data_IF_690660571583
#
_entry.id   IF_690660571583
#
_cell.length_a   1.000
_cell.length_b   1.000
_cell.length_c   1.000
_cell.angle_alpha   90.00
_cell.angle_beta   90.00
_cell.angle_gamma   90.00
#
_symmetry.space_group_name_H-M   'P 1'
#
loop_
_entity.id
_entity.type
_entity.pdbx_description
1 polymer ?
#
# COMPACT_ATOMS: atom_id res chain seq x y z
N UNK A 1 -0.61 -14.93 19.86
CA UNK A 1 0.23 -14.64 18.16
C UNK A 1 -0.75 -13.42 18.17
N UNK A 2 0.02 -12.12 17.39
CA UNK A 2 -0.29 -11.05 17.09
C UNK A 2 -0.78 -11.12 15.51
N UNK A 3 -1.95 -10.09 15.38
CA UNK A 3 -2.53 -10.10 13.49
C UNK A 3 -1.50 -8.70 13.30
N UNK A 4 -0.98 -8.90 12.41
CA UNK A 4 0.02 -7.98 11.39
C UNK A 4 -0.76 -7.65 9.84
N UNK A 5 -1.28 -6.39 9.81
CA UNK A 5 -1.40 -6.11 8.49
C UNK A 5 -0.07 -5.30 7.44
N UNK A 6 -0.06 -5.81 6.16
CA UNK A 6 1.28 -5.54 5.88
C UNK A 6 0.51 -4.53 4.56
N UNK A 7 0.87 -3.55 4.48
CA UNK A 7 0.27 -2.50 3.76
C UNK A 7 1.41 -1.68 2.68
N UNK A 8 1.67 -2.54 1.63
CA UNK A 8 2.53 -2.64 0.74
C UNK A 8 2.23 -1.16 -0.41
N UNK A 9 3.36 -0.39 -0.92
CA UNK A 9 3.47 0.07 -2.47
C UNK A 9 4.03 1.08 -2.00
N UNK A 10 4.09 1.43 -3.79
CA UNK A 10 5.59 2.68 -3.81
C UNK A 10 4.98 3.92 -3.19
N UNK A 11 3.83 4.25 -2.82
CA UNK A 11 3.80 5.74 -1.96
C UNK A 11 4.66 6.32 -2.60
N UNK A 12 3.59 7.27 -4.04
CA UNK A 12 4.67 8.39 -4.26
C UNK A 12 3.74 9.24 -4.92
N UNK A 13 2.70 9.53 -3.84
CA UNK A 13 2.58 10.23 -2.50
C UNK A 13 2.08 8.86 -2.00
N UNK A 14 2.28 8.66 -0.43
CA UNK A 14 0.99 8.46 0.20
C UNK A 14 -0.60 9.28 0.29
N UNK A 15 -1.54 8.43 0.58
CA UNK A 15 -2.65 9.54 0.49
C UNK A 15 -3.74 8.60 1.06
N UNK A 16 -4.73 9.31 1.44
CA UNK A 16 -5.88 9.17 2.51
C UNK A 16 -6.63 7.77 1.63
N UNK A 17 -6.69 7.68 0.26
CA UNK A 17 -6.68 6.26 -0.17
C UNK A 17 -6.43 4.87 0.35
N UNK A 18 -4.75 4.91 0.95
CA UNK A 18 -4.12 4.22 1.29
C UNK A 18 -4.75 3.95 3.39
N UNK A 19 -4.57 5.09 3.73
CA UNK A 19 -4.69 5.31 4.87
C UNK A 19 -6.13 4.67 5.38
N UNK A 20 -6.92 4.51 4.28
CA UNK A 20 -8.51 4.53 4.73
C UNK A 20 -8.37 2.82 4.53
N UNK A 21 -7.67 2.57 3.88
CA UNK A 21 -7.70 0.94 3.06
C UNK A 21 -7.09 0.11 4.34
N UNK A 22 -5.72 0.44 4.87
CA UNK A 22 -5.61 0.03 6.27
C UNK A 22 -6.07 0.35 7.51
N UNK A 23 -6.73 1.44 7.75
CA UNK A 23 -8.15 1.55 8.85
C UNK A 23 -8.94 0.57 8.50
N UNK A 24 -9.86 0.41 7.49
CA UNK A 24 -10.64 -0.37 7.43
C UNK A 24 -10.38 -2.04 7.54
N UNK A 25 -8.82 -2.63 7.32
CA UNK A 25 -8.21 -3.53 7.46
C UNK A 25 -8.10 -4.33 9.21
N UNK A 26 -7.67 -2.74 9.72
CA UNK A 26 -7.95 -3.23 11.34
C UNK A 26 -8.78 -3.12 12.13
N UNK A 27 -9.80 -2.42 11.70
CA UNK A 27 -11.18 -2.37 12.05
C UNK A 27 -11.83 -4.01 11.99
N UNK A 28 -11.93 -4.40 10.37
CA UNK A 28 -12.55 -5.68 10.58
C UNK A 28 -12.39 -6.62 10.74
N UNK A 29 -11.07 -7.21 10.74
CA UNK A 29 -9.83 -7.96 10.84
C UNK A 29 -9.34 -8.20 12.57
N UNK A 30 -9.18 -6.82 13.13
CA UNK A 30 -9.22 -7.12 14.53
C UNK A 30 -7.61 -6.92 14.41
N UNK A 31 -6.40 -6.16 13.42
CA UNK A 31 -5.42 -6.91 13.30
C UNK A 31 -4.63 -5.54 14.52
N UNK A 32 -3.59 -5.88 15.05
CA UNK A 32 -2.58 -5.31 16.11
C UNK A 32 -1.83 -3.90 15.26
N UNK A 33 -1.44 -4.51 14.34
CA UNK A 33 -0.56 -3.10 13.57
C UNK A 33 -0.66 -2.90 12.51
N UNK A 34 -0.16 -2.25 11.24
CA UNK A 34 -0.46 -1.99 10.47
C UNK A 34 1.13 -1.48 9.76
N UNK A 35 1.97 -2.47 8.96
CA UNK A 35 2.83 -2.22 8.75
C UNK A 35 2.83 -1.53 7.22
N UNK A 36 3.43 0.53 7.13
CA UNK A 36 3.46 0.59 5.79
C UNK A 36 4.74 0.76 5.50
N UNK A 37 4.92 0.07 4.59
CA UNK A 37 6.01 -0.57 3.45
C UNK A 37 6.35 -0.21 2.08
N UNK A 38 7.06 0.80 2.06
CA UNK A 38 7.33 1.34 1.02
C UNK A 38 8.34 0.45 0.14
N UNK A 39 7.62 0.46 -1.09
CA UNK A 39 8.62 -0.64 -2.03
C UNK A 39 9.92 -0.06 -2.74
N UNK A 40 11.59 -0.64 -2.84
CA UNK A 40 12.30 0.06 -3.47
C UNK A 40 12.56 -0.05 -4.71
N UNK A 41 12.55 -1.14 -5.39
CA UNK A 41 12.72 -1.70 -6.39
C UNK A 41 11.54 -2.56 -7.06
N UNK A 42 9.87 -1.80 -7.51
CA UNK A 42 9.09 -2.81 -7.36
C UNK A 42 9.39 -3.55 -8.61
N UNK A 43 9.11 -5.18 -8.60
CA UNK A 43 9.09 -6.12 -9.91
C UNK A 43 8.41 -5.83 -11.11
N UNK A 44 7.13 -5.14 -10.73
CA UNK A 44 5.95 -4.45 -11.65
C UNK A 44 5.79 -3.45 -12.38
N UNK A 45 6.34 -2.71 -11.51
CA UNK A 45 6.09 -1.20 -11.96
C UNK A 45 7.19 -0.14 -11.62
N UNK A 46 7.88 1.02 -12.63
CA UNK A 46 8.61 1.89 -12.29
C UNK A 46 8.11 3.09 -11.72
N UNK A 47 8.88 3.58 -10.55
CA UNK A 47 8.88 4.40 -9.39
C UNK A 47 8.89 5.70 -10.45
N UNK A 48 8.06 6.13 -10.71
CA UNK A 48 7.83 8.11 -11.82
C UNK A 48 7.97 9.11 -11.28
N UNK A 49 8.37 10.33 -11.71
CA UNK A 49 8.15 11.44 -11.02
C UNK A 49 9.46 12.44 -10.17
N UNK A 50 10.29 11.22 -10.48
CA UNK A 50 12.12 12.05 -9.90
C UNK A 50 11.97 12.05 -8.38
N UNK A 51 11.13 11.17 -7.90
CA UNK A 51 11.11 11.50 -6.29
C UNK A 51 12.02 10.69 -5.71
N UNK A 52 12.66 11.02 -4.59
CA UNK A 52 13.88 10.45 -3.80
C UNK A 52 12.98 9.53 -3.11
N UNK A 53 13.69 8.43 -2.67
CA UNK A 53 13.11 7.03 -1.81
C UNK A 53 13.08 7.72 -0.51
N UNK A 54 14.21 9.01 -0.12
CA UNK A 54 14.19 9.68 1.18
C UNK A 54 12.27 10.13 1.31
N UNK A 55 12.24 11.09 0.39
CA UNK A 55 10.94 11.52 0.29
C UNK A 55 9.78 10.93 0.60
N UNK A 56 10.15 9.71 -0.19
CA UNK A 56 8.91 8.96 -0.47
C UNK A 56 8.76 8.21 1.36
N UNK A 57 9.85 7.98 2.17
CA UNK A 57 9.90 7.49 4.14
C UNK A 57 8.96 9.18 4.55
N UNK A 58 9.68 9.55 3.58
CA UNK A 58 9.30 11.55 4.96
C UNK A 58 7.68 11.54 4.90
N UNK A 59 7.44 11.38 3.79
CA UNK A 59 6.05 11.67 3.22
C UNK A 59 5.17 10.50 4.27
N UNK A 60 5.57 8.99 4.04
CA UNK A 60 4.68 7.94 5.03
C UNK A 60 4.88 8.08 6.31
N UNK A 61 5.97 8.58 7.05
CA UNK A 61 5.82 9.13 8.21
C UNK A 61 5.45 10.25 9.40
N UNK A 62 5.33 11.08 7.97
CA UNK A 62 4.36 12.44 8.31
C UNK A 62 2.26 11.28 8.08
N UNK A 63 2.71 10.94 7.35
CA UNK A 63 0.82 10.90 7.05
C UNK A 63 0.36 10.06 8.37
N UNK A 64 1.37 8.92 8.53
CA UNK A 64 0.84 7.68 10.58
C UNK A 64 1.13 8.14 11.37
N UNK A 65 1.91 9.52 11.47
CA UNK A 65 2.59 10.04 12.98
C UNK A 65 1.62 9.62 14.03
N UNK A 66 0.50 10.33 13.53
CA UNK A 66 -0.63 10.20 14.59
C UNK A 66 -1.95 8.99 14.96
N UNK A 67 -1.01 8.31 14.24
CA UNK A 67 -2.02 6.33 14.27
C UNK A 67 -0.93 5.51 15.16
N UNK A 68 -0.80 5.88 16.11
CA UNK A 68 -0.50 4.37 16.60
C UNK A 68 -0.05 3.07 16.20
N UNK A 69 -1.32 2.69 15.54
CA UNK A 69 -1.05 1.44 15.06
C UNK A 69 -0.40 0.76 13.48
N UNK A 70 -0.31 2.03 13.26
CA UNK A 70 0.59 2.09 11.60
C UNK A 70 1.87 2.40 12.01
N UNK A 71 2.88 1.54 11.42
CA UNK A 71 4.12 1.15 11.72
C UNK A 71 4.88 1.35 10.32
N UNK A 72 5.81 2.51 10.44
CA UNK A 72 6.73 2.45 9.15
C UNK A 72 7.76 0.86 9.08
N UNK A 73 7.98 0.23 7.60
CA UNK A 73 8.68 -0.53 8.28
C UNK A 73 9.74 -0.24 6.26
N UNK A 74 10.71 -0.17 7.09
CA UNK A 74 11.90 -0.09 5.80
C UNK A 74 12.62 -1.11 5.25
N UNK A 75 12.00 -2.50 5.91
CA UNK A 75 12.23 -3.67 5.72
C UNK A 75 12.44 -4.04 3.81
N UNK A 76 11.79 -3.39 2.95
CA UNK A 76 12.47 -3.58 1.40
C UNK A 76 13.43 -2.62 1.16
N UNK A 77 13.37 -1.44 1.98
CA UNK A 77 14.21 -0.46 1.20
C UNK A 77 15.73 -1.19 1.72
N UNK A 78 16.31 -1.81 2.93
CA UNK A 78 17.54 -2.57 2.90
C UNK A 78 17.46 -3.80 2.10
N UNK A 79 16.89 -3.93 1.36
CA UNK A 79 17.21 -5.11 0.23
C UNK A 79 17.55 -4.43 -0.74
N UNK A 80 18.83 -5.01 -1.56
CA UNK A 80 19.32 -4.72 -2.54
C UNK A 80 18.48 -5.72 -4.11
N UNK A 81 18.92 -4.83 -5.06
CA UNK A 81 17.79 -5.90 -6.27
C UNK A 81 16.36 -5.60 -6.41
N UNK A 82 15.80 -6.41 -7.27
CA UNK A 82 14.20 -6.49 -7.05
C UNK A 82 13.11 -6.90 -6.16
N UNK A 83 12.41 -5.59 -5.51
CA UNK A 83 12.09 -6.29 -4.11
C UNK A 83 10.56 -7.37 -4.83
N UNK A 84 10.16 -8.42 -4.07
CA UNK A 84 9.72 -9.47 -4.05
C UNK A 84 8.80 -9.47 -3.20
N UNK A 85 7.10 -9.75 -3.14
CA UNK A 85 6.26 -9.87 -1.57
C UNK A 85 6.62 -10.98 -1.23
N UNK A 86 6.81 -11.87 -2.26
CA UNK A 86 7.42 -13.38 -1.06
C UNK A 86 8.68 -13.50 -0.49
N UNK A 87 9.59 -13.02 -0.54
CA UNK A 87 11.28 -12.52 0.15
C UNK A 87 10.53 -11.47 1.21
N UNK A 88 9.67 -10.90 0.80
CA UNK A 88 9.56 -9.88 1.96
C UNK A 88 8.36 -10.93 3.31
N UNK A 89 7.80 -11.35 2.86
CA UNK A 89 6.79 -12.56 3.83
C UNK A 89 8.33 -13.23 4.43
N UNK A 90 8.79 -13.97 3.78
CA UNK A 90 9.74 -15.19 4.52
C UNK A 90 10.91 -14.32 5.15
N UNK A 91 11.01 -13.31 4.81
CA UNK A 91 11.62 -12.22 5.66
C UNK A 91 11.00 -12.04 7.37
N UNK A 92 10.07 -11.52 7.05
CA UNK A 92 9.23 -11.33 7.88
C UNK A 92 8.36 -12.48 9.11
N UNK A 93 8.07 -13.58 8.74
CA UNK A 93 7.79 -14.74 9.01
C UNK A 93 9.09 -15.36 9.37
N UNK A 94 10.14 -15.23 9.28
CA UNK A 94 11.86 -15.84 10.04
C UNK A 94 11.75 -14.75 11.40
N UNK A 95 11.68 -13.24 11.77
CA UNK A 95 11.98 -12.07 12.21
C UNK A 95 11.24 -12.72 13.06
N UNK A 96 9.89 -12.59 13.49
CA UNK A 96 8.97 -13.09 14.54
C UNK A 96 8.20 -14.00 13.64
N UNK A 97 7.87 -15.18 14.47
CA UNK A 97 7.17 -16.52 14.62
C UNK A 97 6.02 -16.42 15.50
N UNK A 98 5.58 -15.46 15.79
CA UNK A 98 4.46 -15.88 16.91
C UNK A 98 3.08 -14.53 16.16
N UNK A 99 3.73 -14.56 14.74
CA UNK A 99 2.89 -12.88 13.89
C UNK A 99 2.41 -14.20 12.99
N UNK A 100 0.85 -13.52 12.98
CA UNK A 100 -0.17 -14.14 11.86
C UNK A 100 -0.12 -12.72 11.06
N UNK A 101 0.35 -12.85 9.69
CA UNK A 101 0.43 -12.04 8.74
C UNK A 101 -0.89 -11.88 7.58
N UNK A 102 -1.24 -10.41 7.62
CA UNK A 102 -2.37 -10.92 6.22
C UNK A 102 -1.80 -9.05 5.34
N UNK A 103 -1.84 -9.72 3.85
CA UNK A 103 -1.08 -8.96 2.85
C UNK A 103 -2.57 -7.77 2.92
N UNK A 104 -2.67 -6.56 2.68
CA UNK A 104 -3.66 -6.18 1.97
C UNK A 104 -3.20 -5.02 0.70
N UNK A 105 -4.17 -5.60 -0.36
CA UNK A 105 -4.56 -5.32 -1.51
C UNK A 105 -5.66 -4.91 -2.32
N UNK A 106 -5.75 -4.08 -3.07
CA UNK A 106 -6.87 -4.02 -4.18
C UNK A 106 -7.13 -5.53 -5.49
N UNK A 107 -8.34 -5.25 -5.61
CA UNK A 107 -8.85 -6.78 -6.55
C UNK A 107 -7.96 -6.45 -7.79
N UNK A 108 -7.57 -5.62 -8.19
CA UNK A 108 -6.43 -5.39 -9.48
C UNK A 108 -5.13 -6.03 -9.46
N UNK A 109 -4.63 -5.96 -8.07
CA UNK A 109 -3.43 -6.92 -7.95
C UNK A 109 -3.56 -8.62 -7.69
N UNK A 110 -5.01 -8.71 -6.70
CA UNK A 110 -5.41 -10.00 -6.59
C UNK A 110 -5.52 -10.73 -8.20
N UNK A 111 -6.15 -9.99 -9.26
CA UNK A 111 -6.13 -10.54 -10.32
C UNK A 111 -4.80 -10.79 -11.08
N UNK A 112 -3.63 -10.22 -10.87
CA UNK A 112 -2.30 -10.53 -11.16
C UNK A 112 -1.51 -10.76 -10.44
N UNK A 113 -2.05 -11.48 -9.12
CA UNK A 113 -1.06 -12.28 -8.24
C UNK A 113 -0.16 -13.04 -8.61
N UNK A 114 -0.72 -14.77 -9.41
CA UNK A 114 -0.21 -15.52 -10.28
C UNK A 114 0.87 -14.82 -11.73
N UNK A 115 1.22 -13.52 -11.91
CA UNK A 115 2.29 -13.26 -12.20
C UNK A 115 3.36 -12.42 -11.64
N UNK A 116 2.98 -12.58 -9.70
CA UNK A 116 4.18 -12.54 -9.05
C UNK A 116 5.04 -13.52 -9.04
N UNK A 117 5.91 -13.16 -8.43
CA UNK A 117 6.69 -14.44 -7.78
C UNK A 117 7.05 -15.26 -6.71
N UNK A 118 6.51 -16.67 -6.87
CA UNK A 118 6.06 -17.43 -6.29
C UNK A 118 5.30 -17.65 -5.35
N UNK A 119 3.79 -17.41 -6.01
CA UNK A 119 2.65 -17.05 -5.36
C UNK A 119 2.10 -18.00 -4.57
N UNK A 120 2.45 -19.00 -4.63
CA UNK A 120 1.93 -20.20 -3.46
C UNK A 120 2.41 -19.97 -2.23
N UNK A 121 3.35 -19.67 -2.26
CA UNK A 121 4.21 -18.97 -1.28
C UNK A 121 3.61 -18.13 -0.16
N UNK A 122 3.20 -17.14 -1.22
CA UNK A 122 2.41 -15.91 -0.47
C UNK A 122 1.09 -16.55 0.20
N UNK A 123 0.70 -16.99 -0.31
CA UNK A 123 -0.35 -17.82 0.20
C UNK A 123 -0.48 -18.48 1.69
N UNK A 124 0.56 -19.21 1.58
CA UNK A 124 0.92 -19.73 2.65
C UNK A 124 1.80 -19.16 3.63
N UNK A 125 2.32 -18.31 3.87
CA UNK A 125 2.78 -16.97 4.66
C UNK A 125 1.74 -15.82 5.17
N UNK A 126 0.50 -15.47 4.61
CA UNK A 126 -0.31 -14.46 4.97
C UNK A 126 -1.35 -14.89 4.11
N UNK A 127 -2.45 -14.56 5.13
CA UNK A 127 -3.99 -14.03 4.70
C UNK A 127 -3.96 -12.89 3.83
N UNK A 128 -4.85 -13.05 2.80
CA UNK A 128 -4.94 -11.88 1.90
C UNK A 128 -5.95 -11.50 2.08
N UNK A 129 -5.93 -9.62 1.99
CA UNK A 129 -7.31 -8.73 2.62
C UNK A 129 -7.12 -7.90 1.44
N UNK A 130 -8.29 -7.95 0.64
CA UNK A 130 -8.68 -7.30 -0.49
C UNK A 130 -9.94 -6.86 -0.65
N UNK A 131 -9.19 -5.40 -1.06
CA UNK A 131 -10.82 -4.45 -1.32
C UNK A 131 -11.04 -3.83 -2.36
N UNK A 132 -12.30 -4.46 -3.03
CA UNK A 132 -13.07 -3.64 -3.86
C UNK A 132 -13.03 -2.54 -4.52
N UNK A 133 -12.84 -1.93 -5.64
CA UNK A 133 -12.81 -0.61 -6.26
C UNK A 133 -14.35 -0.39 -6.65
N UNK A 134 -14.80 -0.72 -8.43
CA UNK A 134 -15.54 -1.06 -8.80
C UNK A 134 -16.01 -2.22 -9.72
N UNK A 135 -15.34 -3.21 -8.97
CA UNK A 135 -15.64 -4.71 -9.65
C UNK A 135 -16.81 -5.26 -9.27
N UNK A 136 -17.53 -5.89 -10.42
CA UNK A 136 -18.86 -6.86 -9.71
C UNK A 136 -18.35 -7.59 -8.84
N UNK A 137 -18.43 -7.95 -8.05
CA UNK A 137 -18.59 -8.56 -6.80
C UNK A 137 -18.58 -10.05 -7.08
N UNK A 138 -19.37 -10.44 -8.34
CA UNK A 138 -19.34 -12.16 -8.54
C UNK A 138 -18.07 -12.25 -9.53
N UNK A 139 -17.21 -11.54 -9.92
CA UNK A 139 -16.08 -11.78 -10.91
C UNK A 139 -14.82 -11.71 -9.44
N UNK A 140 -15.11 -11.22 -8.47
CA UNK A 140 -14.27 -11.43 -7.63
C UNK A 140 -14.14 -12.35 -6.71
N UNK A 141 -15.60 -12.88 -6.48
CA UNK A 141 -15.47 -13.78 -5.99
C UNK A 141 -15.15 -15.13 -7.11
N UNK A 142 -15.64 -15.32 -7.81
CA UNK A 142 -14.54 -15.95 -8.74
C UNK A 142 -13.51 -16.23 -8.83
N UNK A 143 -12.91 -15.41 -8.82
CA UNK A 143 -11.38 -15.39 -8.88
C UNK A 143 -10.52 -15.66 -7.06
N UNK A 144 -11.78 -14.92 -6.08
CA UNK A 144 -11.16 -15.61 -4.69
C UNK A 144 -11.21 -16.93 -5.01
N UNK A 145 -12.44 -17.73 -5.59
CA UNK A 145 -12.42 -19.54 -5.41
C UNK A 145 -11.27 -20.11 -5.84
N UNK A 146 -11.17 -19.65 -7.33
CA UNK A 146 -10.08 -20.45 -8.19
C UNK A 146 -8.57 -20.19 -7.74
N UNK A 147 -8.24 -18.85 -6.60
CA UNK A 147 -7.15 -19.02 -6.21
C UNK A 147 -7.20 -19.88 -4.76
N UNK A 148 -8.19 -19.93 -4.12
CA UNK A 148 -8.14 -20.56 -3.06
C UNK A 148 -8.13 -21.93 -3.16
N UNK A 149 -8.73 -22.44 -4.13
CA UNK A 149 -8.59 -23.81 -4.73
C UNK A 149 -7.30 -24.22 -5.16
N UNK A 150 -6.79 -23.08 -5.83
CA UNK A 150 -5.36 -23.65 -6.52
C UNK A 150 -4.55 -23.61 -5.50
N UNK A 151 -4.52 -22.72 -4.73
CA UNK A 151 -2.90 -22.33 -3.69
C UNK A 151 -3.44 -23.01 -1.99
N UNK A 152 -4.30 -23.46 -1.89
CA UNK A 152 -4.85 -23.65 -0.65
C UNK A 152 -4.26 -22.71 0.38
N UNK A 153 -4.94 -21.43 0.09
CA UNK A 153 -4.63 -20.02 0.55
C UNK A 153 -6.03 -19.44 1.20
N UNK A 154 -6.29 -18.17 2.11
CA UNK A 154 -6.81 -17.85 3.07
C UNK A 154 -6.86 -16.39 2.89
N UNK A 155 -8.36 -16.15 1.76
CA UNK A 155 -8.59 -14.84 1.00
C UNK A 155 -9.83 -14.17 1.52
N UNK A 156 -9.80 -12.88 1.82
CA UNK A 156 -10.83 -11.97 2.82
C UNK A 156 -11.43 -11.07 1.93
N UNK A 157 -12.65 -10.64 1.71
CA UNK A 157 -13.17 -9.66 1.53
C UNK A 157 -12.81 -8.80 2.30
N UNK A 158 -12.62 -7.04 2.04
CA UNK A 158 -12.43 -6.28 2.91
C UNK A 158 -13.14 -5.22 2.53
N UNK A 159 -14.09 -4.81 3.12
CA UNK A 159 -14.94 -3.61 3.18
C UNK A 159 -14.40 -2.89 3.54
N UNK A 160 -14.14 -1.60 2.37
CA UNK A 160 -13.26 -0.61 2.44
C UNK A 160 -14.43 0.30 1.74
N UNK A 161 -14.74 1.71 2.25
CA UNK A 161 -15.15 2.65 1.29
C UNK A 161 -14.79 2.91 -0.14
N UNK A 162 -15.43 2.90 -1.41
CA UNK A 162 -15.07 3.03 -2.72
C UNK A 162 -14.65 4.53 -2.88
N UNK A 163 -12.92 4.50 -2.52
CA UNK A 163 -12.31 5.70 -2.67
C UNK A 163 -11.34 5.63 -4.16
N UNK A 164 -11.97 6.61 -5.19
CA UNK A 164 -10.85 6.65 -6.40
C UNK A 164 -9.85 7.90 -6.18
N UNK A 165 -8.92 7.73 -5.29
CA UNK A 165 -8.21 7.80 -5.46
C UNK A 165 -6.58 7.72 -5.48
N UNK A 166 -5.86 7.79 -6.59
CA UNK A 166 -4.54 7.31 -7.03
C UNK A 166 -3.29 8.71 -7.27
N UNK A 167 -1.54 8.34 -6.87
CA UNK A 167 -1.15 8.41 -6.33
C UNK A 167 -0.45 8.97 -8.03
N UNK A 168 -0.90 8.86 -9.24
CA UNK A 168 -0.89 9.07 -10.40
C UNK A 168 -1.66 9.96 -10.49
N UNK A 169 -2.97 10.70 -10.31
CA UNK A 169 -3.94 11.72 -10.15
C UNK A 169 -3.10 12.65 -9.51
N UNK A 170 -3.00 13.02 -7.79
CA UNK A 170 -2.21 13.48 -7.02
C UNK A 170 -1.21 14.20 -7.55
N UNK A 171 -0.35 13.62 -8.79
CA UNK A 171 1.25 13.61 -9.21
C UNK A 171 0.35 14.90 -10.34
N UNK A 172 -0.42 14.60 -11.45
CA UNK A 172 -0.97 15.06 -12.58
C UNK A 172 -1.73 16.42 -11.79
N UNK A 173 -2.18 16.29 -10.83
CA UNK A 173 -3.39 17.57 -9.95
C UNK A 173 -1.61 18.79 -9.52
N UNK A 174 -0.82 18.04 -8.85
CA UNK A 174 0.45 18.79 -8.95
C UNK A 174 1.32 19.67 -9.67
N UNK A 175 1.03 18.82 -10.98
CA UNK A 175 1.85 19.01 -12.53
C UNK A 175 1.24 20.51 -13.01
N UNK A 176 0.12 20.18 -12.98
CA UNK A 176 -1.33 21.05 -13.73
C UNK A 176 -1.42 22.41 -12.75
N UNK A 177 -1.04 22.30 -11.81
CA UNK A 177 -1.63 23.34 -10.54
C UNK A 177 -3.15 23.44 -9.92
N UNK A 178 -3.54 21.80 -9.88
CA UNK A 178 -4.66 21.86 -9.46
C UNK A 178 -4.55 21.67 -7.91
N UNK A 179 -5.44 21.92 -6.77
CA UNK A 179 -5.39 21.42 -5.64
C UNK A 179 -4.96 19.75 -5.41
N UNK A 180 -4.70 19.76 -4.35
CA UNK A 180 -4.32 18.53 -3.90
C UNK A 180 -5.06 18.49 -2.28
N UNK A 181 -5.72 19.48 -1.52
CA UNK A 181 -6.29 18.88 -0.05
C UNK A 181 -7.32 18.21 -0.77
N UNK A 182 -7.58 17.65 0.58
CA UNK A 182 -8.35 16.46 1.20
C UNK A 182 -7.94 14.98 0.13
N UNK A 183 -7.31 15.04 -0.54
CA UNK A 183 -6.52 14.06 -1.24
C UNK A 183 -5.44 13.25 -0.14
N UNK A 184 -4.56 13.78 0.67
CA UNK A 184 -3.48 13.79 1.19
C UNK A 184 -4.07 14.31 2.27
N UNK A 185 -3.02 14.05 3.98
CA UNK A 185 -2.94 14.49 5.09
C UNK A 185 -2.26 15.91 4.76
N UNK A 186 -2.67 17.08 5.96
CA UNK A 186 -1.98 18.33 5.41
C UNK A 186 -0.39 18.53 5.38
N UNK A 187 -0.06 17.51 6.55
CA UNK A 187 1.42 17.54 6.71
C UNK A 187 2.03 16.79 5.56
N UNK A 188 1.35 16.05 4.62
CA UNK A 188 2.45 15.49 3.53
C UNK A 188 1.72 16.39 2.69
N UNK A 189 0.87 17.85 2.00
CA UNK A 189 0.47 18.46 1.05
C UNK A 189 2.05 19.47 1.31
N UNK A 190 2.04 19.68 2.83
CA UNK A 190 3.21 20.69 3.20
C UNK A 190 4.50 20.55 2.91
N UNK A 191 4.38 19.28 3.00
CA UNK A 191 6.21 18.75 2.33
C UNK A 191 6.33 18.47 1.39
N UNK A 192 5.77 18.20 0.07
CA UNK A 192 4.94 18.10 -1.13
C UNK A 192 5.59 19.78 -1.89
N UNK A 193 5.01 20.78 -0.93
CA UNK A 193 5.20 22.07 -1.54
C UNK A 193 6.40 22.36 -1.09
N UNK A 194 6.45 22.56 -0.04
CA UNK A 194 8.64 22.87 0.53
C UNK A 194 9.38 22.26 0.09
N UNK A 195 9.24 21.05 -0.40
CA UNK A 195 10.14 20.28 -1.10
C UNK A 195 9.90 20.15 -3.36
N UNK A 196 8.95 21.06 -3.24
CA UNK A 196 8.70 21.33 -4.95
C UNK A 196 8.57 20.39 -5.74
N UNK A 197 8.25 19.19 -4.87
CA UNK A 197 7.23 17.72 -5.59
C UNK A 197 6.76 18.21 -6.57
N UNK A 198 7.17 16.86 -7.81
CA UNK A 198 5.98 16.65 -9.06
C UNK A 198 5.57 17.95 -9.79
N UNK A 199 6.07 18.86 -9.47
CA UNK A 199 6.14 20.09 -10.34
C UNK A 199 4.85 21.30 -9.62
N UNK A 200 5.06 21.07 -8.20
CA UNK A 200 4.24 22.08 -7.11
C UNK A 200 4.82 23.22 -7.54
N UNK A 201 4.78 24.31 -7.57
CA UNK A 201 5.31 25.45 -7.98
C UNK A 201 4.61 26.46 -6.94
N UNK A 202 5.54 27.03 -5.74
CA UNK A 202 5.02 28.03 -4.88
C UNK A 202 4.28 28.94 -5.17
N UNK A 203 3.83 29.32 -5.95
CA UNK A 203 3.44 30.10 -6.33
C UNK A 203 1.49 29.79 -6.25
N UNK A 204 0.94 29.02 -5.45
CA UNK A 204 -0.15 28.66 -4.93
C UNK A 204 -1.05 29.19 -4.08
N UNK A 205 -0.21 29.91 -3.32
CA UNK A 205 -0.05 31.16 -2.05
C UNK A 205 -0.86 32.69 -2.30
N UNK A 206 -1.29 32.60 -3.34
CA UNK A 206 -2.24 33.63 -3.58
C UNK A 206 -3.50 33.81 -4.62
N UNK A 207 -3.56 32.56 -4.06
CA UNK A 207 -5.44 32.53 -5.26
C UNK A 207 -6.68 32.15 -3.96
#
# INVERSE_FOLDING_TARGET
>A
MKKIGILGGTFNPIHHGHLILGQAAKEEFGLDEILVMPTKNPAYKKISGGVSEKNRVDMIKLAIRDFPYFKFSDIELKREGTTYTVDTLRELTKQDTDCRYYFIMGADSLYQIETWKDPGQIFTMAGILVATRNDSRSALDAQIDYLEEKYDGKIYHLSSPSIEISSNDIRKRCSNGSSIHFFLPEDVIDYIERNDLYGSTADRRKA
#
